data_IF_157318401022
#
_entry.id   IF_157318401022
#
_cell.length_a   1.000
_cell.length_b   1.000
_cell.length_c   1.000
_cell.angle_alpha   90.00
_cell.angle_beta   90.00
_cell.angle_gamma   90.00
#
_symmetry.space_group_name_H-M   'P 1'
#
loop_
_entity.id
_entity.type
_entity.pdbx_description
1 polymer ?
#
# COMPACT_ATOMS: atom_id res chain seq x y z
N UNK A 1 4.44 -43.33 -6.64
CA UNK A 1 4.76 -42.97 -5.59
C UNK A 1 6.28 -42.73 -5.60
N UNK A 2 7.03 -44.13 -5.58
CA UNK A 2 8.07 -44.00 -5.64
C UNK A 2 8.45 -43.25 -6.74
N UNK A 3 8.11 -43.10 -8.40
CA UNK A 3 8.43 -42.60 -9.44
C UNK A 3 9.06 -40.74 -9.27
N UNK A 4 7.72 -40.30 -8.56
CA UNK A 4 7.92 -38.71 -7.75
C UNK A 4 9.00 -38.41 -6.97
N UNK A 5 9.61 -39.69 -6.01
CA UNK A 5 10.74 -39.64 -5.05
C UNK A 5 12.28 -39.81 -6.20
N UNK A 6 11.88 -40.59 -7.02
CA UNK A 6 13.16 -40.85 -8.00
C UNK A 6 13.38 -39.58 -8.76
N UNK A 7 12.28 -38.67 -8.83
CA UNK A 7 12.87 -37.37 -9.59
C UNK A 7 12.48 -35.93 -8.93
N UNK A 8 12.53 -35.68 -7.37
CA UNK A 8 12.03 -35.17 -6.70
C UNK A 8 12.25 -33.57 -7.41
N UNK A 9 13.82 -33.08 -7.39
CA UNK A 9 14.19 -31.69 -7.64
C UNK A 9 13.40 -31.69 -9.45
N UNK A 10 13.64 -32.21 -10.21
CA UNK A 10 12.76 -32.39 -11.40
C UNK A 10 11.30 -32.09 -11.03
N UNK A 11 10.75 -32.79 -10.49
CA UNK A 11 9.32 -32.42 -10.06
C UNK A 11 9.31 -31.13 -9.56
N UNK A 12 10.12 -30.28 -8.83
CA UNK A 12 9.60 -29.07 -8.63
C UNK A 12 9.99 -28.45 -9.50
N UNK A 13 10.69 -27.95 -10.00
CA UNK A 13 11.18 -27.35 -11.40
C UNK A 13 9.75 -27.16 -11.92
N UNK A 14 9.48 -28.64 -12.60
CA UNK A 14 8.21 -28.80 -13.03
C UNK A 14 6.75 -27.97 -12.75
N UNK A 15 7.44 -28.22 -11.25
CA UNK A 15 5.83 -27.71 -10.73
C UNK A 15 5.45 -26.19 -10.76
N UNK A 16 6.74 -25.81 -10.48
CA UNK A 16 6.52 -24.28 -10.26
C UNK A 16 6.54 -23.90 -11.68
N UNK A 17 7.48 -24.49 -13.14
CA UNK A 17 7.38 -24.41 -14.52
C UNK A 17 4.95 -23.95 -14.70
N UNK A 18 4.81 -25.15 -14.35
CA UNK A 18 2.93 -25.23 -14.63
C UNK A 18 2.24 -24.40 -13.86
N UNK A 19 3.41 -23.80 -12.68
CA UNK A 19 2.37 -23.09 -11.77
C UNK A 19 2.56 -21.31 -12.53
N UNK A 20 3.70 -21.44 -13.11
CA UNK A 20 3.93 -20.18 -13.93
C UNK A 20 3.00 -19.82 -15.13
N UNK A 21 2.69 -20.88 -15.94
CA UNK A 21 1.77 -21.09 -16.98
C UNK A 21 0.38 -21.13 -16.43
N UNK A 22 -0.11 -21.65 -15.54
CA UNK A 22 -1.40 -21.14 -15.07
C UNK A 22 -1.55 -20.22 -14.57
N UNK A 23 -0.33 -19.38 -14.23
CA UNK A 23 -0.76 -18.00 -13.53
C UNK A 23 -0.67 -16.84 -14.71
N UNK A 24 -0.23 -17.01 -15.98
CA UNK A 24 -0.30 -16.84 -16.91
C UNK A 24 -1.75 -16.94 -17.73
N UNK A 25 -2.46 -17.96 -17.46
CA UNK A 25 -3.14 -18.58 -18.16
C UNK A 25 -4.46 -18.30 -17.34
N UNK A 26 -4.98 -18.51 -16.17
CA UNK A 26 -6.06 -18.18 -15.26
C UNK A 26 -5.81 -17.73 -13.95
N UNK A 27 -4.69 -17.53 -13.42
CA UNK A 27 -4.82 -16.57 -12.55
C UNK A 27 -4.18 -16.97 -11.16
N UNK A 28 -4.38 -16.93 -9.35
CA UNK A 28 -3.87 -17.18 -8.79
C UNK A 28 -3.84 -18.79 -8.80
N UNK A 29 -2.46 -19.15 -8.73
CA UNK A 29 -1.91 -20.83 -7.84
C UNK A 29 -0.78 -20.97 -6.79
N UNK A 30 -1.15 -21.96 -6.26
CA UNK A 30 -0.55 -22.40 -5.08
C UNK A 30 0.26 -23.54 -5.28
N UNK A 31 1.42 -23.31 -4.98
CA UNK A 31 2.92 -24.70 -5.33
C UNK A 31 2.64 -25.22 -3.39
N UNK A 32 2.58 -26.37 -3.03
CA UNK A 32 2.82 -26.60 -1.78
C UNK A 32 4.18 -27.63 -1.51
N UNK A 33 5.35 -26.96 -1.43
CA UNK A 33 6.93 -27.75 -1.03
C UNK A 33 6.78 -28.62 -0.17
N UNK A 34 6.51 -29.81 -0.45
CA UNK A 34 6.69 -30.51 1.15
C UNK A 34 8.11 -30.72 1.46
N UNK A 35 8.40 -30.19 2.60
CA UNK A 35 9.53 -30.18 2.89
C UNK A 35 10.21 -30.95 4.35
N UNK A 36 11.40 -30.52 4.71
CA UNK A 36 11.33 -30.81 6.34
C UNK A 36 12.65 -29.00 6.70
N UNK A 37 12.39 -29.05 7.98
CA UNK A 37 13.29 -28.51 8.80
C UNK A 37 14.21 -29.34 9.38
N UNK A 38 15.83 -28.75 8.95
CA UNK A 38 16.51 -29.88 9.80
C UNK A 38 17.13 -29.05 10.85
N UNK A 39 17.09 -28.66 11.25
CA UNK A 39 17.27 -27.92 12.54
C UNK A 39 16.43 -27.50 13.21
N UNK A 40 16.21 -26.75 14.78
CA UNK A 40 15.07 -26.42 15.37
C UNK A 40 14.31 -24.78 14.60
N UNK A 41 13.57 -24.17 15.24
CA UNK A 41 12.69 -22.90 14.98
C UNK A 41 14.26 -22.20 14.52
N UNK A 42 14.65 -22.50 15.41
CA UNK A 42 15.82 -21.32 14.71
C UNK A 42 17.64 -22.20 15.02
N UNK A 43 18.83 -22.04 15.01
CA UNK A 43 19.93 -22.76 14.78
C UNK A 43 20.18 -23.31 15.98
N UNK A 44 19.99 -22.88 17.46
CA UNK A 44 20.17 -23.07 18.68
C UNK A 44 19.24 -23.87 19.46
N UNK A 45 17.87 -23.71 18.71
CA UNK A 45 17.01 -24.18 19.58
C UNK A 45 16.77 -26.13 19.21
N UNK A 46 16.37 -26.62 20.20
CA UNK A 46 16.46 -27.92 20.24
C UNK A 46 15.08 -28.67 20.21
N UNK A 47 14.87 -28.95 18.79
CA UNK A 47 13.51 -29.23 18.46
C UNK A 47 12.93 -30.68 18.65
N UNK A 48 14.42 -31.79 19.54
CA UNK A 48 13.93 -33.11 19.92
C UNK A 48 12.91 -33.08 21.31
N UNK A 49 12.84 -31.81 21.47
CA UNK A 49 11.85 -31.59 23.08
C UNK A 49 10.35 -31.72 22.84
N UNK A 50 10.33 -31.50 21.75
CA UNK A 50 8.64 -31.48 21.21
C UNK A 50 8.51 -32.23 20.12
N UNK A 51 9.60 -32.59 18.74
CA UNK A 51 9.29 -33.40 17.77
C UNK A 51 10.21 -34.48 17.87
N UNK A 52 10.30 -35.23 18.84
CA UNK A 52 11.47 -36.43 18.91
C UNK A 52 11.83 -37.37 17.64
N UNK A 53 10.41 -37.91 17.12
CA UNK A 53 10.05 -38.91 16.25
C UNK A 53 10.24 -38.59 15.05
N UNK A 54 10.29 -37.19 14.86
CA UNK A 54 10.28 -36.90 13.35
C UNK A 54 11.83 -36.23 13.20
N UNK A 55 12.78 -35.63 14.42
CA UNK A 55 13.94 -35.48 14.06
C UNK A 55 14.58 -36.63 14.72
N UNK A 56 14.31 -37.65 15.12
CA UNK A 56 14.85 -38.83 14.82
C UNK A 56 14.81 -39.83 12.86
N UNK A 57 14.04 -39.17 12.45
CA UNK A 57 13.74 -39.69 11.04
C UNK A 57 15.16 -38.64 9.94
N UNK A 58 14.59 -37.22 10.31
CA UNK A 58 15.62 -36.18 10.03
C UNK A 58 16.83 -36.57 9.95
N UNK A 59 17.08 -36.43 11.48
CA UNK A 59 18.75 -36.83 11.41
C UNK A 59 19.63 -38.52 10.83
N UNK A 60 18.45 -39.25 9.95
CA UNK A 60 18.97 -40.42 9.94
C UNK A 60 18.86 -40.08 7.76
N UNK A 61 18.38 -39.27 7.53
CA UNK A 61 18.13 -39.01 6.31
C UNK A 61 19.09 -37.66 5.62
N UNK A 62 19.55 -38.17 4.37
CA UNK A 62 20.88 -37.58 3.83
C UNK A 62 19.94 -36.41 3.15
N UNK A 63 20.92 -35.34 3.00
CA UNK A 63 20.61 -34.22 2.72
C UNK A 63 20.39 -33.70 1.46
N UNK A 64 19.22 -33.03 1.46
CA UNK A 64 18.56 -33.07 -0.42
C UNK A 64 19.35 -32.65 -1.55
N UNK A 65 20.24 -32.18 -1.30
CA UNK A 65 21.55 -32.07 -2.78
C UNK A 65 22.60 -33.41 -2.52
N UNK A 66 22.67 -33.79 -1.32
CA UNK A 66 23.38 -35.64 -1.83
C UNK A 66 22.54 -36.44 -2.38
N UNK A 67 21.04 -36.66 -1.87
CA UNK A 67 20.46 -37.81 -2.73
C UNK A 67 20.99 -36.97 -4.24
N UNK A 68 20.21 -35.14 -4.46
CA UNK A 68 20.44 -35.23 -5.75
C UNK A 68 22.02 -35.83 -6.83
N UNK A 69 22.77 -35.27 -5.79
CA UNK A 69 24.36 -35.45 -6.42
C UNK A 69 24.10 -36.80 -6.67
N UNK A 70 23.96 -37.93 -5.93
CA UNK A 70 24.41 -39.11 -6.54
C UNK A 70 23.83 -39.91 -7.33
N UNK A 71 22.51 -39.34 -7.74
CA UNK A 71 21.78 -39.39 -9.09
C UNK A 71 22.37 -38.95 -10.27
N UNK A 72 22.74 -37.78 -9.85
CA UNK A 72 23.77 -37.15 -11.62
C UNK A 72 25.10 -37.70 -11.69
N UNK A 73 25.45 -38.55 -10.55
CA UNK A 73 26.64 -39.07 -10.34
C UNK A 73 26.63 -40.48 -11.11
N UNK A 74 24.98 -41.00 -10.99
CA UNK A 74 24.40 -42.46 -10.81
C UNK A 74 24.36 -42.60 -12.70
N UNK A 75 23.85 -41.20 -12.88
CA UNK A 75 23.07 -40.78 -14.19
C UNK A 75 24.10 -40.87 -15.42
N UNK A 76 25.21 -40.41 -14.77
CA UNK A 76 26.83 -40.09 -15.93
C UNK A 76 26.86 -38.65 -16.05
N UNK A 77 25.39 -38.09 -15.70
CA UNK A 77 25.19 -36.61 -16.43
C UNK A 77 26.30 -35.52 -15.74
N UNK A 78 27.02 -36.03 -14.62
CA UNK A 78 27.84 -35.04 -14.03
C UNK A 78 29.13 -35.51 -13.52
N UNK A 79 30.38 -35.91 -13.78
CA UNK A 79 31.53 -36.55 -12.82
C UNK A 79 31.46 -35.77 -11.70
N UNK A 80 32.37 -36.82 -10.75
CA UNK A 80 32.63 -36.35 -9.00
C UNK A 80 33.41 -35.02 -9.30
N UNK A 81 34.28 -35.51 -10.12
CA UNK A 81 35.24 -33.94 -10.67
C UNK A 81 34.78 -32.51 -10.53
N UNK A 82 33.37 -32.88 -11.76
CA UNK A 82 32.59 -31.44 -11.89
C UNK A 82 31.83 -30.68 -10.06
N UNK A 83 31.70 -31.84 -9.55
CA UNK A 83 30.45 -31.76 -8.59
C UNK A 83 31.63 -31.19 -7.54
N UNK A 84 32.38 -31.52 -7.18
CA UNK A 84 33.77 -31.40 -6.14
C UNK A 84 34.09 -29.74 -6.61
N UNK A 85 34.37 -29.39 -7.50
CA UNK A 85 34.53 -28.82 -8.36
C UNK A 85 33.24 -27.14 -7.66
N UNK A 86 32.22 -27.76 -8.02
CA UNK A 86 31.35 -26.40 -7.86
C UNK A 86 31.23 -26.27 -6.38
N UNK A 87 31.27 -27.43 -5.41
CA UNK A 87 31.03 -27.03 -4.48
C UNK A 87 32.63 -26.36 -3.42
N UNK A 88 33.81 -27.09 -4.54
CA UNK A 88 34.95 -25.99 -3.92
C UNK A 88 34.56 -24.36 -4.33
N UNK A 89 34.14 -23.99 -5.66
CA UNK A 89 34.19 -22.46 -5.98
C UNK A 89 32.79 -22.15 -5.17
N UNK A 90 31.89 -22.60 -5.08
CA UNK A 90 31.05 -21.71 -3.89
C UNK A 90 31.59 -21.28 -2.75
N UNK A 91 32.24 -22.71 -2.14
CA UNK A 91 33.12 -22.10 -0.45
C UNK A 91 34.24 -21.13 -0.96
N UNK A 92 35.03 -21.09 -1.28
CA UNK A 92 35.77 -20.12 -1.98
C UNK A 92 35.28 -18.78 -2.53
N UNK A 93 34.06 -18.74 -3.18
CA UNK A 93 32.94 -17.19 -3.12
C UNK A 93 32.73 -17.03 -1.98
N UNK A 94 32.13 -17.61 -1.17
CA UNK A 94 31.53 -17.29 0.17
C UNK A 94 32.66 -16.55 1.58
N UNK A 95 34.07 -17.75 1.91
CA UNK A 95 35.22 -17.00 2.41
C UNK A 95 36.10 -15.55 1.40
N UNK A 96 35.66 -15.64 0.11
CA UNK A 96 36.05 -14.35 -0.41
C UNK A 96 35.31 -13.19 -0.20
N UNK A 97 33.80 -13.84 -0.44
CA UNK A 97 32.83 -12.23 0.43
C UNK A 97 33.35 -12.30 1.49
N UNK A 98 33.63 -13.38 2.55
CA UNK A 98 33.37 -12.90 3.81
C UNK A 98 34.84 -12.29 4.13
N UNK A 99 35.68 -12.24 3.35
CA UNK A 99 37.18 -11.21 3.66
C UNK A 99 36.80 -10.11 3.60
N UNK A 100 36.47 -10.22 2.35
CA UNK A 100 36.06 -8.78 1.97
C UNK A 100 34.87 -7.61 2.61
N UNK A 101 34.06 -8.70 3.81
CA UNK A 101 33.08 -7.97 4.36
C UNK A 101 33.50 -6.79 5.21
N UNK A 102 34.64 -6.95 5.83
CA UNK A 102 35.72 -6.16 6.78
C UNK A 102 35.85 -4.94 6.22
N UNK A 103 36.21 -4.72 4.92
CA UNK A 103 36.96 -3.44 4.04
C UNK A 103 35.29 -2.93 3.50
N UNK A 104 34.40 -3.95 3.45
CA UNK A 104 33.10 -3.24 2.75
C UNK A 104 32.48 -2.02 4.03
N UNK A 105 32.04 -0.85 3.19
CA UNK A 105 31.54 0.11 3.91
C UNK A 105 30.34 0.53 2.51
N UNK A 106 28.99 0.57 3.64
CA UNK A 106 27.56 0.49 2.49
C UNK A 106 27.73 1.84 2.24
N UNK A 107 28.04 2.24 1.19
CA UNK A 107 27.54 3.86 1.23
C UNK A 107 26.51 4.31 0.86
N UNK A 108 26.70 5.70 1.40
CA UNK A 108 25.74 6.77 1.91
C UNK A 108 24.27 6.66 1.02
N UNK A 109 24.25 6.31 -0.51
CA UNK A 109 23.28 5.63 -1.42
C UNK A 109 23.03 4.49 -1.08
N UNK A 110 23.78 3.50 -0.49
CA UNK A 110 22.91 2.08 -0.53
C UNK A 110 21.49 1.72 0.35
N UNK A 111 21.40 3.05 0.97
CA UNK A 111 20.35 3.42 1.80
C UNK A 111 18.83 3.15 0.62
N UNK A 112 19.49 3.54 -0.48
CA UNK A 112 18.65 3.67 -1.86
C UNK A 112 17.99 2.20 -2.33
N UNK A 113 18.73 1.12 -1.75
CA UNK A 113 18.26 -0.41 -2.45
C UNK A 113 16.83 -0.90 -2.69
N UNK A 114 16.43 -0.06 -2.18
CA UNK A 114 14.70 -0.63 -2.45
C UNK A 114 14.55 0.48 -3.16
N UNK A 115 14.62 0.13 -4.72
CA UNK A 115 13.66 0.56 -5.80
C UNK A 115 12.73 2.09 -5.59
N UNK A 116 13.58 3.36 -4.56
CA UNK A 116 12.96 4.20 -5.29
C UNK A 116 12.66 5.27 -6.02
N UNK A 117 11.22 5.20 -6.39
CA UNK A 117 10.98 5.43 -7.69
C UNK A 117 10.69 6.88 -7.49
N UNK A 118 10.69 7.83 -6.34
CA UNK A 118 10.90 9.07 -5.05
C UNK A 118 12.27 9.67 -5.78
N UNK A 119 12.69 9.73 -6.49
CA UNK A 119 14.05 10.94 -7.01
C UNK A 119 13.44 11.89 -7.13
N UNK A 120 13.86 12.72 -6.35
CA UNK A 120 13.85 14.36 -6.49
C UNK A 120 12.96 14.52 -5.24
N UNK A 121 12.52 13.60 -4.80
CA UNK A 121 11.29 13.67 -3.45
C UNK A 121 13.06 13.67 -1.79
N UNK A 122 12.14 14.91 -0.97
CA UNK A 122 12.65 14.92 0.21
C UNK A 122 13.23 13.88 0.83
N UNK A 123 14.49 14.02 1.66
CA UNK A 123 15.25 12.93 2.21
C UNK A 123 14.37 12.81 3.66
N UNK A 124 14.56 11.88 4.34
CA UNK A 124 13.79 11.58 5.73
C UNK A 124 14.78 12.90 6.81
N UNK A 125 15.67 13.07 5.78
CA UNK A 125 17.00 14.62 6.77
C UNK A 125 16.70 16.38 6.29
N UNK A 126 15.73 16.24 5.64
CA UNK A 126 15.27 17.33 5.12
C UNK A 126 14.21 17.52 5.88
N UNK A 127 14.33 19.17 6.39
CA UNK A 127 13.03 19.89 6.98
C UNK A 127 12.32 20.19 6.07
N UNK A 128 10.99 20.14 6.88
CA UNK A 128 9.70 20.05 6.04
C UNK A 128 9.41 21.66 6.09
N UNK A 129 9.06 21.95 4.37
CA UNK A 129 9.00 23.18 3.85
C UNK A 129 7.52 23.04 3.73
N UNK A 130 6.69 24.62 4.13
CA UNK A 130 5.49 24.53 3.49
C UNK A 130 5.45 24.78 1.71
N UNK A 131 4.88 24.31 0.73
CA UNK A 131 5.09 25.08 -0.30
C UNK A 131 3.40 25.62 -0.75
N UNK A 132 3.03 26.71 -1.39
CA UNK A 132 1.52 27.07 -1.75
C UNK A 132 1.15 26.24 -2.25
N UNK A 133 -0.63 25.82 -2.16
CA UNK A 133 -1.06 25.04 -2.28
C UNK A 133 -2.54 25.38 -3.36
N UNK A 134 -2.31 26.75 -3.04
CA UNK A 134 -3.50 27.26 -3.94
C UNK A 134 -3.81 26.89 -5.27
N UNK A 135 -4.99 27.20 -6.00
CA UNK A 135 -5.32 26.88 -6.99
C UNK A 135 -6.29 27.82 -7.57
N UNK A 136 -5.46 28.37 -8.72
CA UNK A 136 -6.10 29.58 -9.44
C UNK A 136 -7.90 29.57 -9.25
N UNK A 137 -8.05 30.60 -9.13
CA UNK A 137 -10.02 30.73 -8.68
C UNK A 137 -10.61 29.97 -9.37
N UNK A 138 -10.58 30.69 -10.86
CA UNK A 138 -11.08 30.48 -12.36
C UNK A 138 -11.04 29.39 -12.96
N UNK A 139 -10.23 28.56 -12.24
CA UNK A 139 -9.83 27.00 -12.47
C UNK A 139 -10.69 25.92 -11.50
N UNK A 140 -10.77 26.67 -10.36
CA UNK A 140 -11.56 26.02 -9.24
C UNK A 140 -12.70 26.44 -9.71
N UNK A 141 -13.25 27.05 -10.34
CA UNK A 141 -14.93 27.74 -11.01
C UNK A 141 -15.14 26.74 -11.73
N UNK A 142 -14.40 26.64 -12.69
CA UNK A 142 -14.37 25.46 -14.15
C UNK A 142 -14.48 24.14 -13.59
N UNK A 143 -13.67 23.45 -12.59
CA UNK A 143 -13.82 22.15 -12.20
C UNK A 143 -14.96 22.44 -11.36
N UNK A 144 -15.58 23.33 -10.15
CA UNK A 144 -17.01 23.37 -9.88
C UNK A 144 -17.97 23.09 -10.31
N UNK A 145 -18.25 23.36 -11.75
CA UNK A 145 -19.04 23.12 -12.67
C UNK A 145 -19.14 22.02 -13.03
N UNK A 146 -18.21 20.97 -13.88
CA UNK A 146 -17.68 19.97 -13.56
C UNK A 146 -18.21 18.72 -13.11
N UNK A 147 -17.98 19.42 -11.70
CA UNK A 147 -18.60 18.18 -10.47
C UNK A 147 -20.07 18.29 -10.49
N UNK A 148 -20.01 19.52 -10.56
CA UNK A 148 -21.81 19.65 -10.67
C UNK A 148 -22.50 18.69 -12.24
N UNK A 149 -22.06 18.72 -12.79
CA UNK A 149 -22.66 18.15 -14.22
C UNK A 149 -22.14 16.75 -14.72
N UNK A 150 -23.61 16.23 -15.67
CA UNK A 150 -23.51 14.73 -16.02
C UNK A 150 -24.29 14.93 -16.97
N UNK A 151 -23.61 13.74 -17.74
CA UNK A 151 -24.42 13.66 -19.21
C UNK A 151 -25.35 13.91 -19.52
N UNK A 152 -25.73 14.20 -21.13
CA UNK A 152 -27.22 14.65 -21.66
C UNK A 152 -27.91 12.74 -21.48
N UNK A 153 -28.94 13.04 -20.58
CA UNK A 153 -29.55 11.57 -20.91
C UNK A 153 -29.30 10.53 -19.64
N UNK A 154 -28.43 11.30 -18.96
CA UNK A 154 -28.21 10.67 -17.27
C UNK A 154 -29.19 10.67 -16.50
N UNK A 155 -29.93 9.26 -15.93
CA UNK A 155 -30.80 9.52 -14.88
C UNK A 155 -30.19 9.75 -13.37
N UNK A 156 -30.27 10.36 -12.87
CA UNK A 156 -29.62 11.03 -11.51
C UNK A 156 -30.53 10.79 -10.36
N UNK A 157 -30.32 9.65 -9.39
CA UNK A 157 -31.87 10.10 -8.16
C UNK A 157 -32.07 11.87 -7.98
N UNK A 158 -33.03 12.03 -7.73
CA UNK A 158 -33.65 12.96 -6.94
C UNK A 158 -32.97 13.42 -6.32
N UNK A 159 -32.62 13.06 -5.09
CA UNK A 159 -31.79 12.97 -3.59
C UNK A 159 -30.52 14.25 -4.37
N UNK A 160 -29.90 13.13 -5.63
CA UNK A 160 -28.81 13.49 -5.58
C UNK A 160 -28.68 14.87 -6.80
N UNK A 161 -30.06 14.89 -7.23
CA UNK A 161 -29.80 16.35 -8.09
C UNK A 161 -30.05 17.60 -7.12
N UNK A 162 -30.45 17.34 -6.11
CA UNK A 162 -30.79 18.29 -5.60
C UNK A 162 -29.59 18.97 -4.02
N UNK A 163 -28.63 17.82 -3.77
CA UNK A 163 -27.69 18.11 -3.25
C UNK A 163 -26.41 18.54 -4.80
N UNK A 164 -26.44 18.23 -6.00
CA UNK A 164 -25.61 18.90 -7.13
C UNK A 164 -26.01 20.78 -7.35
N UNK A 165 -27.63 20.36 -7.35
CA UNK A 165 -27.73 21.86 -7.71
C UNK A 165 -27.19 22.65 -6.16
N UNK A 166 -27.45 22.21 -4.89
CA UNK A 166 -26.83 23.00 -4.06
C UNK A 166 -25.21 23.40 -3.94
N UNK A 167 -24.65 22.07 -4.42
CA UNK A 167 -23.40 22.71 -4.26
C UNK A 167 -22.53 23.60 -5.58
N UNK A 168 -23.57 23.32 -6.46
CA UNK A 168 -23.69 24.45 -7.46
C UNK A 168 -23.62 25.77 -6.87
N UNK A 169 -24.46 25.95 -6.77
CA UNK A 169 -25.43 27.44 -5.46
C UNK A 169 -24.06 27.90 -4.70
N UNK A 170 -23.52 26.93 -3.98
CA UNK A 170 -22.56 26.85 -2.93
C UNK A 170 -21.13 28.00 -3.47
N UNK A 171 -21.05 26.88 -4.66
CA UNK A 171 -19.47 27.45 -5.64
C UNK A 171 -19.66 28.81 -6.40
N UNK A 172 -20.80 28.85 -6.89
CA UNK A 172 -21.20 30.15 -7.19
C UNK A 172 -20.77 31.42 -6.31
N UNK A 173 -21.85 30.71 -5.20
CA UNK A 173 -21.62 32.12 -4.60
C UNK A 173 -20.47 32.57 -3.14
N UNK A 174 -19.76 31.60 -3.48
CA UNK A 174 -18.40 31.44 -2.92
C UNK A 174 -17.93 31.53 -1.25
N UNK A 175 -19.11 31.66 -0.69
CA UNK A 175 -19.03 32.16 0.53
C UNK A 175 -19.06 30.94 1.69
N UNK A 176 -19.18 29.93 1.57
CA UNK A 176 -18.94 28.69 2.09
C UNK A 176 -19.05 27.76 1.03
N UNK A 177 -18.39 26.84 0.84
CA UNK A 177 -17.69 24.81 0.85
C UNK A 177 -17.79 24.28 1.63
N UNK A 178 -18.70 23.21 1.38
CA UNK A 178 -18.66 21.95 2.24
C UNK A 178 -17.32 21.04 2.16
N UNK A 179 -17.34 20.03 2.82
CA UNK A 179 -16.14 19.28 2.99
C UNK A 179 -16.04 18.22 1.72
N UNK A 180 -17.26 17.69 1.23
CA UNK A 180 -17.20 17.06 0.15
C UNK A 180 -16.70 18.00 -0.87
N UNK A 181 -17.34 18.65 -1.63
CA UNK A 181 -16.53 19.51 -2.21
C UNK A 181 -15.32 20.20 -2.38
N UNK A 182 -14.76 20.29 -1.31
CA UNK A 182 -13.33 21.01 -0.54
C UNK A 182 -12.44 19.69 -1.45
N UNK A 183 -12.70 18.28 -0.62
CA UNK A 183 -12.28 16.96 -1.62
C UNK A 183 -12.31 16.87 -2.83
N UNK A 184 -13.34 17.20 -3.50
CA UNK A 184 -13.31 17.06 -4.39
C UNK A 184 -12.37 18.24 -5.68
N UNK A 185 -12.40 19.12 -5.38
CA UNK A 185 -11.70 20.78 -5.73
C UNK A 185 -10.54 20.10 -5.76
N UNK A 186 -10.11 19.81 -4.38
CA UNK A 186 -8.71 19.35 -4.53
C UNK A 186 -8.39 18.38 -4.88
N UNK A 187 -8.99 17.09 -5.28
CA UNK A 187 -8.28 15.83 -6.36
C UNK A 187 -9.04 16.25 -7.58
N UNK A 188 -9.27 16.98 -7.83
CA UNK A 188 -9.53 17.51 -9.42
C UNK A 188 -8.31 18.01 -9.87
N UNK A 189 -7.71 19.26 -8.88
CA UNK A 189 -6.37 20.19 -9.42
C UNK A 189 -5.58 18.99 -9.61
N UNK A 190 -5.31 18.38 -8.52
CA UNK A 190 -4.06 17.07 -8.87
C UNK A 190 -4.20 16.57 -9.89
N UNK A 191 -5.12 15.45 -10.24
CA UNK A 191 -5.71 15.02 -11.43
C UNK A 191 -4.90 15.67 -12.72
N UNK A 192 -5.51 17.27 -12.81
CA UNK A 192 -5.43 18.09 -13.78
C UNK A 192 -3.69 18.81 -13.74
N UNK A 193 -2.81 18.57 -12.69
CA UNK A 193 -2.25 18.69 -12.75
C UNK A 193 -0.87 18.18 -12.99
N UNK A 194 -1.89 16.47 -13.13
CA UNK A 194 -0.69 15.41 -13.85
C UNK A 194 -0.53 14.11 -12.65
N UNK A 195 -0.95 14.63 -11.30
CA UNK A 195 -1.35 13.47 -10.06
C UNK A 195 -2.58 12.25 -10.39
N UNK A 196 -1.66 11.11 -9.78
CA UNK A 196 -3.03 10.27 -9.96
C UNK A 196 -3.66 10.08 -8.69
N UNK A 197 -5.15 9.93 -8.45
CA UNK A 197 -5.91 10.15 -7.19
C UNK A 197 -6.27 8.53 -7.03
N UNK A 198 -6.14 7.99 -6.00
CA UNK A 198 -6.68 6.54 -5.76
C UNK A 198 -7.29 7.07 -3.86
N UNK A 199 -8.78 6.40 -3.75
CA UNK A 199 -9.46 6.23 -3.11
C UNK A 199 -9.72 4.81 -2.69
N UNK A 200 -9.45 4.13 -1.95
CA UNK A 200 -10.00 2.43 -1.57
C UNK A 200 -10.38 2.74 0.43
N UNK A 201 -11.82 1.76 0.07
CA UNK A 201 -12.38 1.50 1.46
C UNK A 201 -13.44 1.26 1.42
N UNK A 202 -14.46 0.72 2.39
CA UNK A 202 -15.61 0.33 2.58
C UNK A 202 -16.77 1.66 2.05
N UNK A 203 -17.45 1.46 0.88
CA UNK A 203 -18.31 2.01 0.07
C UNK A 203 -17.74 3.70 0.15
N UNK A 204 -16.40 3.87 -0.08
CA UNK A 204 -16.27 5.12 -0.54
C UNK A 204 -16.31 6.12 -1.48
N UNK A 205 -16.95 5.26 -2.63
CA UNK A 205 -17.46 5.95 -3.79
C UNK A 205 -18.35 6.94 -3.55
N UNK A 206 -19.42 6.41 -2.37
CA UNK A 206 -20.57 6.89 -2.22
C UNK A 206 -20.52 7.93 -0.25
N UNK A 207 -19.72 7.33 -0.07
CA UNK A 207 -18.78 8.00 1.20
C UNK A 207 -19.89 7.39 2.71
N UNK A 208 -19.35 6.87 3.52
CA UNK A 208 -20.10 5.97 4.50
C UNK A 208 -21.42 6.81 5.11
N UNK A 209 -20.87 8.41 4.88
CA UNK A 209 -21.97 9.70 5.34
C UNK A 209 -22.74 9.78 4.32
N UNK A 210 -22.62 9.32 3.07
CA UNK A 210 -23.19 9.38 1.79
C UNK A 210 -23.15 11.13 0.95
N UNK A 211 -21.49 11.61 1.72
CA UNK A 211 -21.26 13.33 1.51
C UNK A 211 -20.50 12.93 -0.15
N UNK A 212 -19.86 12.37 -0.43
CA UNK A 212 -18.51 12.20 -1.23
C UNK A 212 -19.85 11.96 -2.76
N UNK A 213 -20.34 10.97 -3.17
CA UNK A 213 -20.53 10.49 -4.23
C UNK A 213 -19.86 11.09 -5.26
N UNK A 214 -18.58 10.70 -5.49
CA UNK A 214 -17.51 10.61 -6.50
C UNK A 214 -17.58 9.58 -7.39
N UNK A 215 -18.49 9.07 -7.43
CA UNK A 215 -19.45 7.57 -8.38
C UNK A 215 -20.72 7.88 -8.26
N UNK A 216 -21.26 7.95 -9.21
CA UNK A 216 -23.19 8.07 -9.32
C UNK A 216 -23.30 6.88 -10.32
N UNK A 217 -24.62 6.52 -9.54
CA UNK A 217 -25.55 5.60 -10.84
C UNK A 217 -26.41 5.70 -11.29
N UNK A 218 -26.88 5.74 -12.72
CA UNK A 218 -27.62 5.80 -13.66
C UNK A 218 -29.03 5.09 -13.21
N UNK A 219 -29.79 5.54 -12.77
CA UNK A 219 -31.27 4.95 -12.29
C UNK A 219 -32.08 4.13 -13.22
N UNK A 220 -31.35 4.54 -14.15
CA UNK A 220 -32.47 3.68 -15.73
C UNK A 220 -31.42 2.35 -16.22
N UNK A 221 -30.33 2.17 -16.01
CA UNK A 221 -28.92 1.27 -16.56
C UNK A 221 -28.44 0.86 -15.56
N UNK A 222 -28.25 1.45 -14.58
CA UNK A 222 -27.52 0.92 -13.36
C UNK A 222 -25.63 1.39 -13.58
N UNK A 223 -25.38 2.05 -15.00
CA UNK A 223 -24.06 2.77 -15.18
C UNK A 223 -23.46 3.73 -14.27
N UNK A 224 -21.90 3.39 -14.02
CA UNK A 224 -21.54 4.31 -13.60
C UNK A 224 -21.12 5.68 -14.30
N UNK A 225 -21.14 6.22 -13.86
CA UNK A 225 -20.81 8.31 -14.08
C UNK A 225 -19.28 8.43 -12.61
N UNK A 226 -18.13 8.59 -13.01
CA UNK A 226 -17.38 9.59 -12.05
C UNK A 226 -16.69 11.31 -12.84
N UNK A 227 -17.20 11.73 -11.64
CA UNK A 227 -17.21 13.04 -12.00
C UNK A 227 -15.75 13.74 -12.28
N UNK A 228 -14.35 13.06 -11.63
CA UNK A 228 -13.15 13.53 -11.35
C UNK A 228 -12.38 12.58 -12.84
N UNK A 229 -13.12 11.54 -13.52
CA UNK A 229 -12.91 11.39 -14.89
C UNK A 229 -13.52 11.89 -15.78
N UNK A 230 -13.99 13.24 -15.56
CA UNK A 230 -15.08 13.59 -17.00
C UNK A 230 -14.93 15.04 -16.60
N UNK A 231 -13.73 15.65 -16.17
CA UNK A 231 -13.77 16.93 -15.83
C UNK A 231 -13.63 18.03 -17.33
N UNK A 232 -12.69 17.17 -18.83
CA UNK A 232 -13.03 17.84 -19.93
C UNK A 232 -11.87 19.49 -19.90
N UNK A 233 -11.41 19.43 -18.90
CA UNK A 233 -10.52 20.81 -18.43
C UNK A 233 -9.05 20.89 -19.48
N UNK A 234 -8.85 19.50 -19.71
CA UNK A 234 -7.07 20.04 -20.15
C UNK A 234 -7.07 17.95 -20.04
N UNK A 235 -5.52 18.22 -20.44
CA UNK A 235 -4.92 16.30 -19.76
C UNK A 235 -4.95 16.54 -18.48
N UNK A 236 -5.58 15.54 -18.35
CA UNK A 236 -5.51 14.77 -16.74
C UNK A 236 -5.38 13.15 -16.61
N UNK A 237 -4.93 13.15 -15.13
CA UNK A 237 -4.38 11.54 -14.76
C UNK A 237 -5.90 11.10 -14.53
N UNK A 238 -5.97 9.79 -13.89
CA UNK A 238 -6.60 9.19 -13.53
C UNK A 238 -7.29 9.09 -12.34
N UNK A 239 -8.34 9.39 -11.82
CA UNK A 239 -9.14 9.36 -10.08
C UNK A 239 -9.58 7.51 -10.51
N UNK A 240 -9.15 7.27 -9.28
CA UNK A 240 -9.68 5.64 -8.77
C UNK A 240 -10.45 5.71 -7.52
N UNK A 241 -11.73 5.56 -7.54
CA UNK A 241 -12.69 5.23 -6.00
C UNK A 241 -12.89 3.33 -6.20
N UNK A 242 -12.53 2.99 -5.18
CA UNK A 242 -12.99 1.39 -4.78
C UNK A 242 -13.15 1.30 -3.90
N UNK A 243 -14.67 0.89 -3.64
CA UNK A 243 -15.20 -0.22 -2.53
C UNK A 243 -14.59 -1.34 -2.65
N UNK A 244 -13.80 -1.31 -1.35
CA UNK A 244 -13.14 -2.35 -0.56
C UNK A 244 -13.81 -3.80 -0.81
N UNK A 245 -13.54 -5.20 -0.50
CA UNK A 245 -14.24 -5.91 0.80
C UNK A 245 -13.91 -5.33 1.85
N UNK A 246 -15.21 -6.37 3.10
CA UNK A 246 -14.86 -5.83 4.28
C UNK A 246 -13.81 -6.45 4.97
N UNK A 247 -12.51 -5.97 4.67
CA UNK A 247 -11.22 -6.10 5.41
C UNK A 247 -10.39 -5.09 5.53
N UNK A 248 -10.15 -4.54 6.55
CA UNK A 248 -8.80 -3.50 6.91
C UNK A 248 -7.73 -3.87 6.59
N UNK A 249 -6.58 -4.47 7.37
CA UNK A 249 -5.87 -5.62 7.20
C UNK A 249 -5.24 -5.52 5.77
N UNK A 250 -5.83 -6.36 4.71
CA UNK A 250 -5.61 -6.68 3.75
C UNK A 250 -5.66 -5.32 2.45
N UNK A 251 -6.57 -4.80 3.24
CA UNK A 251 -6.62 -3.62 2.15
C UNK A 251 -6.35 -2.80 2.23
N UNK A 252 -5.20 -2.38 3.77
CA UNK A 252 -4.39 -1.06 4.37
C UNK A 252 -3.09 -1.59 3.67
N UNK A 253 -2.76 -2.81 3.66
CA UNK A 253 -1.89 -3.41 2.83
C UNK A 253 -1.43 -3.53 1.95
N UNK A 254 -2.49 -3.71 1.36
CA UNK A 254 -2.68 -3.44 -0.39
C UNK A 254 -2.00 -1.78 -0.43
N UNK A 255 -2.92 -0.96 -0.45
CA UNK A 255 -3.00 0.42 -0.42
C UNK A 255 -1.24 0.99 0.21
N UNK A 256 -0.78 0.66 0.87
CA UNK A 256 0.47 0.52 1.32
C UNK A 256 1.34 0.12 0.35
N UNK A 257 1.72 -0.93 -0.26
CA UNK A 257 1.94 -1.59 -1.26
C UNK A 257 2.14 -0.36 -2.25
N UNK A 258 0.94 -0.04 -2.87
CA UNK A 258 0.67 1.09 -4.24
C UNK A 258 1.24 2.33 -3.49
N UNK A 259 1.10 2.81 -2.53
CA UNK A 259 1.94 4.08 -2.30
C UNK A 259 3.03 4.08 -2.19
N UNK A 260 4.54 2.44 -2.31
CA UNK A 260 5.31 2.24 -2.59
C UNK A 260 6.16 2.74 -4.00
N UNK A 261 4.64 2.93 -4.30
CA UNK A 261 5.91 2.76 -6.08
C UNK A 261 5.51 3.79 -6.85
N UNK A 262 4.60 5.08 -6.59
CA UNK A 262 4.50 5.67 -7.38
C UNK A 262 4.39 7.43 -6.41
N UNK A 263 5.49 8.20 -6.39
CA UNK A 263 5.47 9.04 -5.94
C UNK A 263 4.63 10.47 -6.33
N UNK A 264 4.12 10.49 -7.78
CA UNK A 264 2.94 11.03 -8.25
C UNK A 264 1.82 10.73 -7.77
N UNK A 265 1.45 9.79 -7.04
CA UNK A 265 -0.13 9.07 -6.72
C UNK A 265 -0.71 10.06 -5.43
N UNK A 266 -1.72 10.57 -4.78
CA UNK A 266 -2.08 10.18 -3.93
C UNK A 266 -3.05 9.18 -3.46
N UNK A 267 -2.69 8.21 -2.53
CA UNK A 267 -3.21 7.22 -2.62
C UNK A 267 -3.63 7.44 -0.77
N UNK A 268 -5.15 7.17 -0.56
CA UNK A 268 -6.13 7.16 0.44
C UNK A 268 -6.52 6.03 0.48
N UNK A 269 -6.43 5.45 1.88
CA UNK A 269 -7.30 4.49 2.63
C UNK A 269 -8.38 4.97 3.77
N UNK A 270 -9.52 4.76 3.29
CA UNK A 270 -10.93 5.27 4.82
C UNK A 270 -11.02 4.17 5.28
N UNK A 271 -11.53 4.31 6.65
CA UNK A 271 -12.28 3.55 7.42
C UNK A 271 -13.44 3.97 7.56
N UNK A 272 -14.24 2.73 7.45
CA UNK A 272 -15.84 3.08 7.62
C UNK A 272 -16.18 4.53 8.75
N UNK A 273 -15.81 4.01 9.90
CA UNK A 273 -15.26 4.65 11.05
C UNK A 273 -13.93 4.12 11.52
N UNK A 274 -13.21 5.32 12.24
CA UNK A 274 -11.69 5.41 12.50
C UNK A 274 -11.90 4.24 13.55
N UNK A 275 -12.47 4.01 14.42
CA UNK A 275 -12.19 2.98 15.46
C UNK A 275 -12.58 1.55 14.90
N UNK A 276 -12.25 1.47 13.35
CA UNK A 276 -12.25 -0.31 13.07
C UNK A 276 -11.00 -0.24 12.17
N UNK A 277 -10.14 1.01 12.47
CA UNK A 277 -8.66 0.93 12.22
C UNK A 277 -7.82 -0.11 12.98
N UNK A 278 -8.34 -0.15 14.15
CA UNK A 278 -7.42 -1.32 15.17
C UNK A 278 -6.99 -2.64 14.25
N UNK A 279 -8.28 -3.17 13.63
CA UNK A 279 -8.07 -4.62 12.85
C UNK A 279 -7.11 -4.42 12.04
N UNK A 280 -6.96 -3.61 11.70
CA UNK A 280 -5.21 -3.55 10.88
C UNK A 280 -3.96 -2.95 11.93
N UNK A 281 -4.09 -3.16 12.49
CA UNK A 281 -2.83 -2.69 13.88
C UNK A 281 -1.35 -3.05 13.41
N UNK A 282 -1.22 -4.14 12.88
CA UNK A 282 -0.21 -4.64 12.99
C UNK A 282 0.56 -4.10 11.66
N UNK A 283 -0.50 -3.47 10.43
CA UNK A 283 -0.04 -2.57 9.22
C UNK A 283 0.62 -1.26 9.91
N UNK A 284 -0.29 -0.92 10.98
CA UNK A 284 0.12 0.36 11.22
C UNK A 284 1.24 0.30 11.92
N UNK A 285 1.36 -0.59 12.80
CA UNK A 285 2.40 -0.46 13.82
C UNK A 285 4.15 -0.64 12.94
N UNK A 286 4.15 -2.05 12.39
CA UNK A 286 5.22 -2.44 11.44
C UNK A 286 5.72 -1.90 9.91
N UNK A 287 4.90 -1.32 9.42
CA UNK A 287 4.87 -0.86 8.43
C UNK A 287 4.34 0.60 8.13
N UNK A 288 3.12 0.99 8.39
CA UNK A 288 3.08 2.66 8.56
C UNK A 288 3.89 3.55 9.21
N UNK A 289 4.14 2.99 10.73
CA UNK A 289 4.90 3.93 11.50
C UNK A 289 6.13 3.80 11.68
N UNK A 290 6.46 2.45 10.85
CA UNK A 290 7.94 1.93 10.72
C UNK A 290 8.52 2.11 9.58
N UNK A 291 8.04 1.90 8.74
CA UNK A 291 8.98 1.33 7.04
C UNK A 291 9.94 2.21 7.01
N UNK A 292 9.80 3.54 7.07
CA UNK A 292 11.03 4.84 7.09
C UNK A 292 12.40 4.23 7.56
N UNK A 293 12.07 4.04 8.88
CA UNK A 293 12.99 3.73 9.55
C UNK A 293 14.06 2.42 9.54
N UNK A 294 12.83 1.40 9.31
CA UNK A 294 13.17 0.24 9.31
C UNK A 294 13.69 -0.02 8.16
N UNK A 295 13.38 0.57 6.71
CA UNK A 295 13.87 0.17 5.30
C UNK A 295 13.83 1.42 4.22
N UNK A 296 13.66 1.89 4.86
CA UNK A 296 14.07 3.67 3.94
C UNK A 296 12.59 3.42 3.11
N UNK A 297 11.96 3.13 3.20
CA UNK A 297 10.80 3.15 2.56
C UNK A 297 9.90 4.35 2.82
N UNK A 298 9.56 5.04 1.91
CA UNK A 298 8.94 6.27 1.67
C UNK A 298 7.47 6.08 1.35
N UNK A 299 6.39 6.40 2.30
CA UNK A 299 5.09 6.50 1.61
C UNK A 299 3.95 8.02 1.75
N UNK A 300 3.51 8.33 0.78
CA UNK A 300 2.45 8.88 0.99
C UNK A 300 1.02 8.67 1.06
N UNK A 301 0.59 7.67 2.12
CA UNK A 301 -0.27 7.09 1.89
C UNK A 301 -1.10 8.02 3.05
N UNK A 302 -2.79 8.14 2.63
CA UNK A 302 -3.48 9.10 3.82
C UNK A 302 -4.64 7.61 3.93
N UNK A 303 -4.33 8.31 5.60
CA UNK A 303 -5.59 7.24 6.29
C UNK A 303 -6.59 7.92 6.67
N UNK A 304 -7.79 8.02 5.86
CA UNK A 304 -9.09 8.40 6.23
C UNK A 304 -9.93 8.09 7.41
N UNK A 305 -10.11 8.68 8.91
CA UNK A 305 -10.29 8.32 10.01
C UNK A 305 -11.31 8.71 10.38
N UNK A 306 -12.81 8.44 10.18
CA UNK A 306 -13.92 9.23 10.88
C UNK A 306 -13.94 9.21 12.35
N UNK A 307 -14.03 10.55 13.18
CA UNK A 307 -14.20 10.94 14.53
C UNK A 307 -15.06 11.75 15.09
N UNK A 308 -15.92 11.09 15.77
CA UNK A 308 -16.31 12.30 16.84
C UNK A 308 -17.09 11.88 17.54
N UNK A 309 -17.33 12.38 18.82
CA UNK A 309 -18.63 11.64 20.08
C UNK A 309 -19.39 12.32 19.87
N UNK A 310 -20.28 11.75 18.79
CA UNK A 310 -22.00 12.03 18.35
C UNK A 310 -22.76 11.64 19.49
N UNK A 311 -22.80 10.71 20.02
CA UNK A 311 -23.44 9.43 20.63
C UNK A 311 -24.34 8.40 20.33
N UNK A 312 -23.31 8.29 19.17
CA UNK A 312 -23.44 6.71 18.54
C UNK A 312 -22.86 5.37 18.76
N UNK A 313 -22.25 5.46 20.35
CA UNK A 313 -21.32 4.26 21.15
C UNK A 313 -19.66 3.97 21.01
N UNK A 314 -19.44 3.00 21.75
CA UNK A 314 -17.98 3.07 21.81
C UNK A 314 -17.38 3.10 20.48
N UNK A 315 -17.85 1.91 19.48
CA UNK A 315 -17.29 1.68 18.23
C UNK A 315 -17.66 2.43 17.46
N UNK A 316 -17.97 4.03 16.96
CA UNK A 316 -18.04 5.11 15.96
C UNK A 316 -18.21 6.06 16.87
N UNK A 317 -16.96 6.39 17.58
CA UNK A 317 -16.67 7.74 18.52
C UNK A 317 -15.24 8.14 18.23
N UNK A 318 -14.61 7.23 18.26
CA UNK A 318 -12.79 7.37 18.40
C UNK A 318 -12.05 6.13 17.97
N UNK A 319 -11.15 7.23 16.63
CA UNK A 319 -10.13 6.73 16.09
C UNK A 319 -8.83 6.23 16.48
N UNK A 320 -8.53 6.63 17.92
CA UNK A 320 -7.92 6.45 18.98
C UNK A 320 -6.92 7.14 18.67
N UNK A 321 -6.81 8.31 18.24
CA UNK A 321 -5.98 9.53 18.04
C UNK A 321 -4.54 9.03 18.97
N UNK A 322 -4.81 8.74 20.27
CA UNK A 322 -3.52 8.95 21.66
C UNK A 322 -3.10 7.60 21.27
N UNK A 323 -3.13 6.92 20.60
CA UNK A 323 -2.52 6.06 20.05
C UNK A 323 -1.39 6.37 18.81
N UNK A 324 -2.01 7.02 17.51
CA UNK A 324 -1.40 7.34 16.92
C UNK A 324 -0.25 8.37 16.76
N UNK A 325 -0.48 9.40 18.28
CA UNK A 325 -0.10 10.17 18.73
C UNK A 325 1.28 9.47 19.31
N UNK A 326 1.44 8.45 20.23
CA UNK A 326 2.09 7.51 20.86
C UNK A 326 2.74 6.79 20.28
N UNK A 327 2.30 6.54 18.95
CA UNK A 327 3.00 5.74 18.01
C UNK A 327 4.30 7.11 17.12
N UNK A 328 3.77 8.30 17.15
CA UNK A 328 4.91 9.53 16.81
C UNK A 328 6.28 10.10 17.48
N UNK A 329 6.46 9.05 18.80
CA UNK A 329 7.58 9.45 19.50
C UNK A 329 8.79 9.14 19.21
N UNK A 330 10.11 9.34 18.61
CA UNK A 330 10.60 10.60 19.28
C UNK A 330 11.60 11.81 18.65
N UNK A 331 10.81 12.92 18.77
CA UNK A 331 10.90 14.13 18.53
C UNK A 331 12.72 14.62 18.31
N UNK A 332 13.76 13.84 18.85
CA UNK A 332 14.94 14.08 19.16
C UNK A 332 15.67 13.04 18.59
N UNK A 333 15.32 12.94 17.50
CA UNK A 333 16.40 12.66 16.27
C UNK A 333 15.52 13.51 15.17
N UNK A 334 16.45 13.89 13.98
CA UNK A 334 15.42 14.48 12.83
C UNK A 334 14.68 14.23 11.71
N UNK A 335 14.22 12.21 12.25
CA UNK A 335 14.22 11.53 11.44
C UNK A 335 12.68 10.62 11.87
N UNK A 336 12.36 11.51 12.94
CA UNK A 336 10.91 10.65 12.97
C UNK A 336 9.49 10.96 12.30
N UNK A 337 8.83 9.75 12.71
CA UNK A 337 7.43 9.68 11.86
C UNK A 337 6.76 10.98 11.83
N UNK A 338 6.45 11.64 10.69
CA UNK A 338 5.60 13.03 10.87
C UNK A 338 4.42 12.23 10.70
N UNK A 339 3.29 12.42 11.96
CA UNK A 339 1.73 12.32 11.55
C UNK A 339 1.01 13.73 11.47
N UNK A 340 0.30 13.79 9.51
CA UNK A 340 -0.21 14.94 9.61
C UNK A 340 -1.62 14.50 9.94
N UNK A 341 -2.36 15.67 10.91
CA UNK A 341 -3.19 15.01 11.23
C UNK A 341 -4.50 16.51 10.68
N UNK A 342 -5.44 16.66 10.00
CA UNK A 342 -6.37 17.40 10.07
C UNK A 342 -7.88 16.63 10.68
N UNK A 343 -8.21 17.98 11.34
CA UNK A 343 -9.60 17.30 12.46
C UNK A 343 -10.34 18.39 11.44
N UNK A 344 -11.52 17.70 11.40
CA UNK A 344 -13.27 18.49 11.24
C UNK A 344 -13.12 19.71 12.56
N UNK A 345 -12.93 20.79 12.15
CA UNK A 345 -12.77 22.20 12.74
C UNK A 345 -11.75 23.34 12.10
N UNK A 346 -11.27 23.28 11.13
CA UNK A 346 -10.36 24.06 10.52
C UNK A 346 -10.63 24.40 9.32
N UNK A 347 -10.75 26.15 9.02
CA UNK A 347 -11.25 26.84 8.05
C UNK A 347 -10.79 25.71 6.53
N UNK A 348 -11.56 25.98 5.65
CA UNK A 348 -11.33 25.51 4.49
C UNK A 348 -10.36 25.28 3.36
N UNK A 349 -9.46 26.54 3.88
CA UNK A 349 -8.19 26.77 3.54
C UNK A 349 -7.07 25.76 3.77
N UNK A 350 -7.33 25.40 5.29
CA UNK A 350 -6.24 24.49 5.53
C UNK A 350 -6.46 23.38 5.07
N UNK A 351 -7.76 22.96 4.46
CA UNK A 351 -7.92 21.05 4.46
C UNK A 351 -7.11 21.37 2.97
N UNK A 352 -7.55 22.15 2.21
CA UNK A 352 -6.54 21.84 0.65
C UNK A 352 -5.23 22.11 1.03
N UNK A 353 -4.73 22.94 1.92
CA UNK A 353 -3.20 23.19 2.19
C UNK A 353 -2.48 21.73 2.68
N UNK A 354 -3.31 21.34 4.00
CA UNK A 354 -2.79 20.37 4.33
C UNK A 354 -3.37 18.63 3.93
N UNK A 355 -4.28 18.64 3.06
CA UNK A 355 -5.17 17.06 2.90
C UNK A 355 -4.41 16.64 1.43
N UNK A 356 -4.35 18.02 0.55
CA UNK A 356 -4.07 17.64 -0.94
C UNK A 356 -2.72 17.61 -1.52
N UNK A 357 -1.59 18.66 -0.72
CA UNK A 357 -0.47 19.18 -1.95
C UNK A 357 1.03 18.90 -0.87
N UNK A 358 0.55 18.85 0.95
CA UNK A 358 1.88 18.69 1.05
C UNK A 358 1.79 16.70 0.97
N UNK A 359 1.12 16.32 0.50
CA UNK A 359 1.53 14.74 0.16
C UNK A 359 1.75 14.11 -0.28
N UNK A 360 2.04 14.96 -1.44
CA UNK A 360 3.14 14.89 -3.03
C UNK A 360 3.91 14.91 -2.60
N UNK A 361 5.14 15.06 -1.34
CA UNK A 361 6.07 15.12 -0.70
C UNK A 361 6.56 13.91 0.32
N UNK A 362 5.87 12.61 0.75
CA UNK A 362 6.53 11.60 1.06
C UNK A 362 6.00 11.66 2.66
N UNK A 363 5.28 11.70 3.28
CA UNK A 363 4.46 11.77 4.34
C UNK A 363 3.23 11.27 4.89
N UNK A 364 3.27 10.04 5.29
CA UNK A 364 1.73 9.86 6.00
C UNK A 364 0.86 10.51 6.64
N UNK A 365 -0.36 10.75 5.75
CA UNK A 365 -1.01 12.19 6.93
C UNK A 365 -2.15 10.65 7.56
N UNK A 366 -2.60 10.84 9.11
CA UNK A 366 -4.29 10.56 9.10
C UNK A 366 -5.22 11.38 9.29
N UNK A 367 -6.31 12.25 8.22
CA UNK A 367 -7.45 12.51 8.09
C UNK A 367 -8.26 12.18 9.08
N UNK A 368 -8.70 12.97 10.41
CA UNK A 368 -9.84 12.85 11.16
C UNK A 368 -11.25 13.71 10.36
N UNK A 369 -11.72 12.67 9.43
CA UNK A 369 -13.06 13.40 9.24
C UNK A 369 -14.38 13.33 10.14
#
# INVERSE_FOLDING_TARGET
>A
MQTVLDNIQVAVTSAFQLAAEWRQTWGQVIVDVVCYRRFGHNETDAPEYTQPVLYKHIAKHPRTHVVFEEKLLASGEMSKAELDSIKSNLWKQHEEAFSEADKFKPDEDMGNWVATKWEGYVRPTDKAQSHPTGVDLELLRKIGAKLCTVPEGFKLHNGLKRQLKKKMEDLEGGETIDWATAEALGFASLLLEGNHVRITGQDVQRGTFAHRHCVVKDQSTGADYCFLNNLDLGPQENFIARNSILSEYGVLGFELGYSYENPRALVLWEAQFGDFANTAQVMIDQFVSAGEHKWLQQTGLVMLLPHGYMGQGAEHSSCRLERFLQLSRLLSHPHGFKLFMAVKGHSIRNIIEECVLKLVKGTVAALLA
#
